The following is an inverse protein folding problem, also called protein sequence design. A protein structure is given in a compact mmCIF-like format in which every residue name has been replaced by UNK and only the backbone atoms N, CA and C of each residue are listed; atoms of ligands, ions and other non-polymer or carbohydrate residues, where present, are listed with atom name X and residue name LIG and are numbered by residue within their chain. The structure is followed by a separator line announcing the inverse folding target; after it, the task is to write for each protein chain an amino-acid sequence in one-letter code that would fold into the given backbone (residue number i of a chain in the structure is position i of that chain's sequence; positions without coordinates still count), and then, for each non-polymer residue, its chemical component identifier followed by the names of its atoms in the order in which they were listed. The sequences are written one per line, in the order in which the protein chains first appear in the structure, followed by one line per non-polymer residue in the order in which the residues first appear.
data_IF_319540937456
#
_entry.id   IF_319540937456
#
_cell.length_a   1.000
_cell.length_b   1.000
_cell.length_c   1.000
_cell.angle_alpha   90.00
_cell.angle_beta   90.00
_cell.angle_gamma   90.00
#
_symmetry.space_group_name_H-M   'P 1'
#
loop_
_entity.id
_entity.type
_entity.pdbx_description
1 polymer ?
#
# COMPACT_ATOMS: atom_id res chain seq x y z
N UNK A 1 8.12 -26.93 23.43
CA UNK A 1 6.86 -25.88 22.24
C UNK A 1 6.95 -24.53 23.28
N UNK A 2 6.69 -23.91 24.68
CA UNK A 2 6.30 -23.39 25.32
C UNK A 2 7.21 -21.92 25.43
N UNK A 3 8.82 -22.47 25.00
CA UNK A 3 9.95 -21.45 24.85
C UNK A 3 9.51 -20.76 24.12
N UNK A 4 8.63 -20.29 22.98
CA UNK A 4 8.20 -19.17 21.97
C UNK A 4 7.78 -18.24 22.23
N UNK A 5 6.24 -18.35 23.15
CA UNK A 5 5.27 -17.98 23.97
C UNK A 5 6.09 -16.68 24.64
N UNK A 6 6.66 -16.68 25.03
CA UNK A 6 7.27 -15.80 26.33
C UNK A 6 7.91 -14.49 25.59
N UNK A 7 8.83 -15.18 24.35
CA UNK A 7 9.83 -13.87 23.56
C UNK A 7 8.35 -13.04 22.82
N UNK A 8 7.85 -13.92 22.36
CA UNK A 8 6.69 -12.74 21.46
C UNK A 8 5.82 -11.65 22.72
N UNK A 9 5.48 -11.97 23.42
CA UNK A 9 4.72 -11.30 24.64
C UNK A 9 6.21 -9.71 24.72
N UNK A 10 7.50 -10.41 24.69
CA UNK A 10 8.38 -9.38 24.78
C UNK A 10 8.87 -8.41 23.62
N UNK A 11 8.42 -9.21 22.73
CA UNK A 11 8.83 -8.30 21.45
C UNK A 11 7.48 -7.68 20.56
N UNK A 12 6.88 -7.91 20.93
CA UNK A 12 5.83 -7.61 20.03
C UNK A 12 5.50 -5.91 21.10
N UNK A 13 5.60 -5.73 22.23
CA UNK A 13 5.29 -4.66 23.23
C UNK A 13 6.21 -3.44 22.62
N UNK A 14 7.75 -3.47 22.70
CA UNK A 14 8.98 -3.32 21.96
C UNK A 14 8.86 -2.83 20.89
N UNK A 15 8.29 -3.83 19.63
CA UNK A 15 7.84 -3.33 18.54
C UNK A 15 7.47 -2.21 18.12
N UNK A 16 6.24 -1.90 19.12
CA UNK A 16 5.62 -0.95 18.88
C UNK A 16 5.92 0.48 19.44
N UNK A 17 6.36 -0.12 20.68
CA UNK A 17 6.47 1.40 21.55
C UNK A 17 7.82 1.75 21.46
N UNK A 18 8.90 0.60 21.63
CA UNK A 18 10.01 1.13 21.71
C UNK A 18 11.25 -0.15 20.50
N UNK A 19 11.08 0.63 19.17
CA UNK A 19 11.50 -0.08 18.00
C UNK A 19 12.70 0.03 18.20
N UNK A 20 13.53 0.88 18.08
CA UNK A 20 14.91 1.67 18.13
C UNK A 20 15.62 0.76 19.20
N UNK A 21 15.30 0.31 20.30
CA UNK A 21 15.86 -0.37 21.43
C UNK A 21 15.55 -2.04 21.71
N UNK A 22 14.57 -2.09 21.24
CA UNK A 22 14.54 -3.67 20.59
C UNK A 22 15.64 -3.97 19.70
N UNK A 23 15.74 -3.51 18.59
CA UNK A 23 16.93 -3.44 17.23
C UNK A 23 18.22 -3.22 18.25
N UNK A 24 18.32 -2.70 18.90
CA UNK A 24 19.89 -2.16 19.95
C UNK A 24 19.92 -3.05 20.32
N UNK A 25 19.32 -4.10 21.18
CA UNK A 25 19.63 -4.48 22.48
C UNK A 25 19.63 -6.48 21.69
N UNK A 26 19.26 -6.59 20.49
CA UNK A 26 19.10 -7.63 19.77
C UNK A 26 20.40 -7.71 19.09
N UNK A 27 20.97 -6.84 18.55
CA UNK A 27 22.13 -6.91 17.88
C UNK A 27 23.57 -6.72 19.01
N UNK A 28 23.11 -6.08 20.17
CA UNK A 28 24.32 -6.21 21.33
C UNK A 28 24.19 -7.37 22.49
N UNK A 29 23.60 -8.68 21.71
CA UNK A 29 23.63 -9.64 22.28
C UNK A 29 22.48 -10.54 23.21
N UNK A 30 21.40 -9.83 23.43
CA UNK A 30 20.20 -10.08 23.62
C UNK A 30 19.28 -10.92 23.31
N UNK A 31 19.55 -11.47 22.13
CA UNK A 31 19.07 -12.41 21.01
C UNK A 31 18.20 -13.53 21.75
N UNK A 32 18.69 -14.13 22.84
CA UNK A 32 18.09 -15.39 23.29
C UNK A 32 16.47 -14.75 24.15
N UNK A 33 16.75 -13.29 24.54
CA UNK A 33 15.18 -12.65 24.81
C UNK A 33 14.13 -12.45 24.07
N UNK A 34 14.50 -12.03 22.84
CA UNK A 34 13.87 -11.71 21.67
C UNK A 34 13.06 -12.84 20.54
N UNK A 35 12.57 -12.51 19.81
CA UNK A 35 11.85 -13.44 18.77
C UNK A 35 12.96 -12.70 17.49
N UNK A 36 13.72 -14.06 16.58
CA UNK A 36 14.90 -13.57 15.42
C UNK A 36 13.87 -12.53 14.35
N UNK A 37 14.65 -11.09 14.03
CA UNK A 37 13.42 -10.55 13.63
C UNK A 37 13.18 -11.06 11.51
N UNK A 38 13.62 -11.91 11.55
CA UNK A 38 13.05 -12.70 10.09
C UNK A 38 12.12 -13.55 10.27
N UNK A 39 12.45 -14.36 11.44
CA UNK A 39 10.89 -15.06 11.93
C UNK A 39 9.85 -14.98 12.27
N UNK A 40 10.01 -13.36 12.98
CA UNK A 40 9.01 -12.44 12.99
C UNK A 40 8.12 -11.77 12.12
N UNK A 41 9.24 -11.59 10.71
CA UNK A 41 8.36 -10.70 9.98
C UNK A 41 8.35 -12.13 8.56
N UNK A 42 8.09 -13.20 8.44
CA UNK A 42 7.92 -14.30 7.70
C UNK A 42 6.21 -14.68 8.41
N UNK A 43 6.09 -14.84 9.67
CA UNK A 43 5.37 -15.30 10.97
C UNK A 43 4.59 -14.02 10.44
N UNK A 44 4.64 -12.31 10.66
CA UNK A 44 3.28 -11.26 10.12
C UNK A 44 3.60 -11.32 8.65
N UNK A 45 4.06 -11.49 7.87
CA UNK A 45 3.76 -11.99 5.89
C UNK A 45 2.64 -12.95 5.99
N UNK A 46 2.86 -14.25 6.49
CA UNK A 46 2.07 -15.24 7.22
C UNK A 46 0.49 -15.09 7.37
N UNK A 47 0.99 -14.46 8.66
CA UNK A 47 -0.55 -13.66 9.61
C UNK A 47 -1.24 -12.84 8.52
N UNK A 48 -0.70 -11.76 8.31
CA UNK A 48 -1.44 -11.07 6.73
C UNK A 48 -2.13 -11.57 6.01
N UNK A 49 -1.20 -12.48 5.14
CA UNK A 49 -2.09 -13.34 4.37
C UNK A 49 -2.98 -14.07 4.54
N UNK A 50 -3.35 -14.78 5.78
CA UNK A 50 -3.84 -15.73 6.43
C UNK A 50 -5.04 -14.49 6.79
N UNK A 51 -5.28 -13.57 7.44
CA UNK A 51 -6.66 -12.66 7.63
C UNK A 51 -7.05 -12.33 6.71
N UNK A 52 -6.36 -11.49 5.92
CA UNK A 52 -7.18 -11.45 4.40
C UNK A 52 -7.74 -12.71 4.04
N UNK A 53 -6.86 -13.64 3.67
CA UNK A 53 -7.80 -14.80 3.17
C UNK A 53 -9.27 -14.77 3.51
N UNK A 54 -8.83 -15.31 5.15
CA UNK A 54 -10.32 -15.34 6.19
C UNK A 54 -10.96 -14.31 5.37
N UNK A 55 -10.55 -12.95 5.79
CA UNK A 55 -11.56 -12.08 5.43
C UNK A 55 -12.54 -12.14 4.15
N UNK A 56 -11.82 -12.22 3.47
CA UNK A 56 -12.21 -12.15 1.96
C UNK A 56 -13.29 -13.22 1.37
N UNK A 57 -13.36 -14.57 2.16
CA UNK A 57 -14.46 -15.76 2.24
C UNK A 57 -14.77 -15.13 2.87
N UNK A 58 -15.23 -14.59 3.98
CA UNK A 58 -16.39 -14.24 4.71
C UNK A 58 -17.18 -13.33 4.22
N UNK A 59 -16.77 -12.46 3.44
CA UNK A 59 -17.85 -12.15 2.35
C UNK A 59 -19.26 -12.36 1.14
N UNK A 60 -18.40 -13.31 0.87
CA UNK A 60 -18.56 -14.14 -0.64
C UNK A 60 -19.92 -15.45 0.42
N UNK A 61 -20.97 -15.35 0.22
CA UNK A 61 -22.14 -16.46 0.28
C UNK A 61 -22.07 -16.85 -0.91
N UNK A 62 -21.28 -18.10 -1.14
CA UNK A 62 -21.48 -19.32 -1.85
C UNK A 62 -21.24 -18.77 -3.25
N UNK A 63 -20.47 -18.67 -3.86
CA UNK A 63 -20.14 -19.20 -5.23
C UNK A 63 -18.29 -19.00 -5.67
N UNK A 64 -17.77 -20.04 -5.75
CA UNK A 64 -16.14 -20.22 -6.06
C UNK A 64 -14.74 -20.13 -5.19
N UNK A 65 -14.83 -21.31 -4.89
CA UNK A 65 -13.60 -21.67 -4.10
C UNK A 65 -12.06 -21.57 -5.37
N UNK A 66 -11.46 -20.20 -5.43
CA UNK A 66 -10.56 -19.95 -5.90
C UNK A 66 -10.01 -18.34 -5.88
N UNK A 67 -8.98 -18.14 -5.40
CA UNK A 67 -8.15 -17.12 -4.75
C UNK A 67 -8.90 -15.82 -4.50
N UNK A 68 -8.12 -15.22 -2.93
CA UNK A 68 -8.65 -14.08 -2.43
C UNK A 68 -8.47 -12.87 -3.33
N UNK A 69 -9.16 -12.26 -3.70
CA UNK A 69 -9.00 -11.26 -4.66
C UNK A 69 -10.22 -10.16 -3.77
N UNK A 70 -9.72 -9.78 -3.24
CA UNK A 70 -10.66 -8.18 -2.90
C UNK A 70 -10.79 -7.66 -4.18
N UNK A 71 -12.26 -8.05 -4.89
CA UNK A 71 -12.54 -7.98 -6.34
C UNK A 71 -12.66 -6.14 -6.13
N UNK A 72 -11.71 -5.12 -5.98
CA UNK A 72 -11.89 -3.99 -6.06
C UNK A 72 -12.79 -3.44 -7.88
N UNK A 73 -14.32 -4.37 -7.71
CA UNK A 73 -14.94 -4.11 -9.09
C UNK A 73 -15.51 -2.54 -9.40
N UNK A 74 -14.60 -1.93 -9.74
CA UNK A 74 -14.92 -0.70 -10.03
C UNK A 74 -16.21 -0.57 -11.26
N UNK A 75 -16.79 -1.87 -11.94
CA UNK A 75 -17.10 -1.68 -12.91
C UNK A 75 -18.36 -2.67 -12.25
N UNK A 76 -18.60 -2.79 -11.05
CA UNK A 76 -19.72 -3.27 -10.68
C UNK A 76 -20.95 -2.57 -11.44
N UNK A 77 -21.92 -3.62 -11.93
CA UNK A 77 -23.19 -3.14 -12.23
C UNK A 77 -24.10 -1.34 -12.16
N UNK A 78 -24.03 -1.53 -10.30
CA UNK A 78 -23.77 -0.58 -9.57
C UNK A 78 -23.82 1.20 -9.78
N UNK A 79 -22.08 1.05 -10.33
CA UNK A 79 -21.03 1.83 -10.39
C UNK A 79 -21.55 2.44 -12.33
N UNK A 80 -22.02 1.46 -12.83
CA UNK A 80 -22.12 2.09 -14.20
C UNK A 80 -23.87 2.30 -14.21
N UNK A 81 -24.56 1.79 -13.34
CA UNK A 81 -26.12 2.44 -12.90
C UNK A 81 -26.05 3.62 -12.73
N UNK A 82 -25.19 3.99 -11.62
CA UNK A 82 -24.55 5.33 -10.89
C UNK A 82 -24.35 5.99 -12.14
N UNK A 83 -23.09 6.30 -12.59
CA UNK A 83 -22.82 6.86 -13.78
C UNK A 83 -23.69 7.55 -15.11
N UNK A 84 -24.99 6.18 -15.18
CA UNK A 84 -25.30 6.46 -16.07
C UNK A 84 -26.66 7.27 -15.16
N UNK A 85 -27.48 7.40 -13.91
CA UNK A 85 -27.85 8.32 -13.56
C UNK A 85 -27.51 9.65 -13.32
N UNK A 86 -26.14 9.78 -12.77
CA UNK A 86 -25.89 11.07 -12.58
C UNK A 86 -25.55 11.96 -14.41
N UNK A 87 -25.75 11.11 -15.74
CA UNK A 87 -25.24 11.81 -16.82
C UNK A 87 -26.90 12.29 -17.16
N UNK A 88 -27.98 11.14 -16.73
CA UNK A 88 -29.24 11.24 -16.98
C UNK A 88 -29.84 12.90 -15.87
N UNK A 89 -29.40 13.22 -14.86
CA UNK A 89 -29.47 14.13 -14.02
C UNK A 89 -29.04 15.62 -14.55
N UNK A 90 -27.68 15.55 -14.92
CA UNK A 90 -27.17 16.24 -15.67
C UNK A 90 -27.86 17.10 -17.07
N UNK A 91 -28.44 16.17 -17.81
CA UNK A 91 -29.02 16.32 -18.76
C UNK A 91 -30.09 16.97 -18.65
N UNK A 92 -31.03 16.47 -17.95
CA UNK A 92 -31.99 17.01 -17.31
C UNK A 92 -31.84 18.67 -16.72
N UNK A 93 -30.58 18.77 -15.76
CA UNK A 93 -30.85 20.05 -15.24
C UNK A 93 -29.56 21.36 -16.42
N UNK A 94 -29.39 20.45 -17.58
CA UNK A 94 -29.13 21.32 -18.54
C UNK A 94 -30.36 21.90 -19.33
N UNK A 95 -31.41 21.39 -19.49
CA UNK A 95 -32.71 21.72 -20.15
C UNK A 95 -33.40 22.30 -18.96
N UNK A 96 -33.44 22.44 -17.46
CA UNK A 96 -33.96 23.23 -16.88
C UNK A 96 -33.28 24.42 -16.98
N UNK A 97 -31.83 24.35 -16.54
CA UNK A 97 -31.04 25.65 -16.52
C UNK A 97 -31.41 26.63 -17.94
N UNK A 98 -31.66 25.89 -18.71
CA UNK A 98 -32.35 26.50 -20.46
C UNK A 98 -33.63 27.36 -20.22
N UNK A 99 -34.57 26.33 -19.93
CA UNK A 99 -35.81 26.51 -19.72
C UNK A 99 -35.90 28.02 -18.85
N UNK A 100 -35.83 27.66 -17.42
CA UNK A 100 -34.97 28.91 -16.59
C UNK A 100 -35.06 30.31 -17.12
N UNK A 101 -33.49 30.10 -18.19
CA UNK A 101 -33.28 30.98 -18.72
C UNK A 101 -33.67 31.60 -19.53
N UNK A 102 -35.25 31.45 -20.24
CA UNK A 102 -35.91 31.67 -21.70
C UNK A 102 -36.84 31.88 -20.61
N UNK A 103 -37.40 32.13 -19.18
CA UNK A 103 -38.33 32.68 -18.00
C UNK A 103 -37.88 33.44 -17.35
N UNK A 104 -36.43 33.88 -17.49
CA UNK A 104 -36.21 35.25 -16.89
C UNK A 104 -35.73 34.85 -15.41
N UNK A 105 -35.97 34.10 -14.85
CA UNK A 105 -36.17 33.16 -13.65
C UNK A 105 -34.19 33.21 -13.31
N UNK A 106 -34.08 32.87 -11.70
CA UNK A 106 -32.88 33.05 -11.22
C UNK A 106 -32.48 31.57 -11.79
N UNK A 107 -31.00 31.30 -12.19
CA UNK A 107 -30.39 30.04 -12.88
C UNK A 107 -29.47 29.61 -11.40
N UNK A 108 -28.87 30.49 -10.96
CA UNK A 108 -27.64 30.38 -9.86
C UNK A 108 -27.66 29.20 -8.98
N UNK A 109 -28.88 28.38 -8.83
CA UNK A 109 -28.73 27.02 -7.77
C UNK A 109 -28.80 25.93 -8.78
N UNK A 110 -29.41 26.27 -9.39
CA UNK A 110 -29.23 25.09 -11.04
C UNK A 110 -28.06 25.01 -11.34
N UNK A 111 -27.31 25.94 -11.74
CA UNK A 111 -25.77 26.24 -12.12
C UNK A 111 -24.73 25.34 -11.72
N UNK A 112 -24.73 25.78 -9.88
CA UNK A 112 -24.11 24.92 -8.78
C UNK A 112 -24.51 23.65 -8.78
N UNK A 113 -25.38 23.42 -9.00
CA UNK A 113 -26.10 21.43 -8.61
C UNK A 113 -25.40 21.27 -10.26
N UNK A 114 -25.57 21.60 -11.73
CA UNK A 114 -24.91 21.33 -12.71
C UNK A 114 -23.39 21.54 -12.72
N UNK A 115 -22.98 22.38 -12.08
CA UNK A 115 -21.40 21.97 -11.36
C UNK A 115 -20.78 20.75 -10.88
N UNK A 116 -21.73 21.00 -9.57
CA UNK A 116 -21.58 19.36 -8.50
C UNK A 116 -21.52 18.44 -9.29
N UNK A 117 -22.52 18.20 -9.81
CA UNK A 117 -22.80 16.68 -11.18
C UNK A 117 -21.53 16.44 -11.92
N UNK A 118 -21.51 17.54 -12.77
CA UNK A 118 -20.64 17.35 -13.67
C UNK A 118 -18.64 16.92 -13.20
N UNK A 119 -18.93 17.41 -12.19
CA UNK A 119 -16.97 17.29 -11.39
C UNK A 119 -17.34 15.76 -10.63
N UNK A 120 -18.52 15.28 -10.31
CA UNK A 120 -19.02 13.89 -9.64
C UNK A 120 -18.54 13.06 -10.61
N UNK A 121 -19.28 13.35 -12.06
CA UNK A 121 -18.99 12.14 -13.08
C UNK A 121 -17.40 12.36 -13.53
N UNK A 122 -16.75 13.96 -13.76
CA UNK A 122 -15.57 14.05 -14.15
C UNK A 122 -14.31 13.24 -12.98
N UNK A 123 -15.13 13.08 -11.74
CA UNK A 123 -13.91 12.58 -10.97
C UNK A 123 -14.30 10.91 -10.35
N UNK A 124 -15.42 10.42 -11.14
CA UNK A 124 -16.09 8.86 -10.90
C UNK A 124 -15.02 8.69 -12.69
N UNK A 125 -15.44 9.24 -13.45
CA UNK A 125 -14.06 8.98 -15.03
C UNK A 125 -12.93 8.91 -14.60
N UNK A 126 -12.26 9.81 -13.93
CA UNK A 126 -10.78 9.85 -13.38
C UNK A 126 -10.45 8.36 -12.48
N UNK A 127 -11.27 7.83 -11.81
CA UNK A 127 -11.12 7.22 -10.71
C UNK A 127 -11.74 5.38 -11.63
N UNK A 128 -12.35 5.60 -12.82
CA UNK A 128 -12.31 4.48 -13.20
C UNK A 128 -11.56 4.44 -14.19
N UNK A 129 -10.89 5.62 -14.75
CA UNK A 129 -9.66 5.30 -15.71
C UNK A 129 -8.08 5.22 -15.22
N UNK A 130 -8.32 5.54 -13.64
CA UNK A 130 -7.25 5.68 -13.00
C UNK A 130 -7.15 3.79 -12.02
N UNK A 131 -8.04 3.02 -12.16
CA UNK A 131 -8.37 1.80 -11.69
C UNK A 131 -8.65 0.67 -12.65
N UNK A 132 -9.56 1.04 -13.42
CA UNK A 132 -10.28 0.44 -14.35
C UNK A 132 -10.36 0.68 -15.88
N UNK A 133 -9.66 0.43 -16.73
CA UNK A 133 -10.05 -0.26 -18.43
C UNK A 133 -9.67 1.47 -18.83
N UNK A 134 -8.58 1.51 -19.26
CA UNK A 134 -8.13 2.54 -20.06
C UNK A 134 -8.85 2.28 -21.86
N UNK A 135 -9.96 3.12 -21.84
CA UNK A 135 -10.64 2.98 -22.99
C UNK A 135 -9.51 3.64 -23.76
N UNK A 136 -9.44 3.22 -25.02
CA UNK A 136 -8.73 3.58 -26.30
C UNK A 136 -9.48 4.89 -27.08
N UNK A 137 -8.84 5.93 -25.93
CA UNK A 137 -8.40 7.27 -26.62
C UNK A 137 -7.64 7.87 -25.47
N UNK A 138 -6.17 7.42 -25.87
CA UNK A 138 -5.10 8.14 -25.25
C UNK A 138 -3.79 7.42 -25.93
N UNK A 139 -2.61 8.59 -26.55
CA UNK A 139 -1.69 7.88 -26.52
C UNK A 139 -0.77 7.40 -25.59
N UNK A 140 -1.16 5.91 -24.82
CA UNK A 140 -0.35 5.40 -24.17
C UNK A 140 0.63 5.82 -23.79
N UNK A 141 1.04 6.61 -23.21
CA UNK A 141 3.00 6.31 -22.23
C UNK A 141 3.36 4.82 -22.49
N UNK A 142 3.81 4.18 -23.58
CA UNK A 142 4.61 3.28 -23.78
C UNK A 142 6.03 3.30 -22.96
N UNK A 143 6.29 2.68 -22.58
CA UNK A 143 7.55 2.69 -21.34
C UNK A 143 8.85 2.54 -22.59
N UNK A 144 8.36 1.99 -24.15
CA UNK A 144 9.45 1.73 -24.97
C UNK A 144 10.28 2.19 -25.14
N UNK A 145 10.35 3.91 -25.00
CA UNK A 145 10.98 5.15 -24.84
C UNK A 145 12.02 4.95 -23.92
N UNK A 146 11.73 4.13 -22.97
CA UNK A 146 12.65 4.12 -21.55
C UNK A 146 13.72 2.84 -21.51
N UNK A 147 14.98 2.82 -22.52
CA UNK A 147 15.90 2.85 -22.74
C UNK A 147 16.56 1.50 -21.29
N UNK A 148 15.96 0.99 -20.37
CA UNK A 148 16.39 0.27 -19.32
C UNK A 148 16.04 -1.16 -18.93
N UNK A 149 16.99 -2.00 -18.74
CA UNK A 149 17.06 -3.38 -18.75
C UNK A 149 15.63 -4.02 -18.51
N UNK A 150 14.69 -3.44 -18.33
CA UNK A 150 13.09 -3.89 -17.34
C UNK A 150 12.20 -3.36 -18.28
N UNK A 151 12.12 -2.42 -19.15
CA UNK A 151 10.84 -1.98 -19.88
C UNK A 151 10.09 -3.16 -20.22
N UNK A 152 10.94 -4.06 -21.40
CA UNK A 152 10.23 -4.94 -22.16
C UNK A 152 9.14 -5.88 -20.96
N UNK A 153 9.85 -6.22 -19.47
CA UNK A 153 8.82 -7.18 -18.60
C UNK A 153 7.96 -6.06 -18.30
N UNK A 154 8.10 -4.77 -18.15
CA UNK A 154 6.77 -3.59 -17.59
C UNK A 154 5.88 -3.46 -19.34
N UNK A 155 6.05 -3.50 -20.51
CA UNK A 155 5.55 -3.20 -21.82
C UNK A 155 4.79 -4.93 -21.73
N UNK A 156 5.60 -5.93 -21.35
CA UNK A 156 4.79 -7.58 -21.21
C UNK A 156 3.46 -7.24 -20.53
N UNK A 157 3.95 -7.07 -18.87
CA UNK A 157 2.71 -6.65 -18.15
C UNK A 157 1.84 -6.09 -18.10
N UNK A 158 2.07 -4.37 -18.99
CA UNK A 158 1.01 -4.06 -19.52
C UNK A 158 -0.28 -4.70 -20.51
N UNK A 159 0.84 -5.20 -21.32
CA UNK A 159 0.08 -6.30 -22.48
C UNK A 159 -1.32 -7.10 -21.91
N UNK A 160 -0.64 -7.64 -20.65
CA UNK A 160 -1.26 -8.69 -20.05
C UNK A 160 -2.12 -8.19 -18.93
N UNK A 161 -1.77 -7.02 -18.52
CA UNK A 161 -3.16 -6.23 -17.63
C UNK A 161 -4.27 -6.03 -18.93
N UNK A 162 -3.93 -5.44 -19.88
CA UNK A 162 -4.73 -5.17 -20.52
C UNK A 162 -5.87 -6.54 -20.96
N UNK A 163 -5.55 -8.04 -21.71
CA UNK A 163 -5.96 -8.83 -21.58
C UNK A 163 -6.76 -9.28 -20.39
N UNK A 164 -5.96 -9.37 -19.43
CA UNK A 164 -6.68 -10.21 -18.12
C UNK A 164 -5.88 -10.10 -17.02
N UNK A 165 -6.76 -8.56 -16.57
CA UNK A 165 -6.43 -8.02 -15.35
C UNK A 165 -6.25 -8.86 -13.83
N UNK A 166 -7.41 -9.57 -14.14
CA UNK A 166 -7.53 -10.82 -12.72
C UNK A 166 -6.62 -11.33 -12.55
N UNK A 167 -5.97 -12.17 -13.89
CA UNK A 167 -4.53 -13.30 -13.81
C UNK A 167 -3.87 -12.30 -13.51
N UNK A 168 -3.47 -11.46 -13.63
CA UNK A 168 -1.95 -10.40 -13.80
C UNK A 168 -2.04 -10.18 -11.75
N UNK A 169 -3.15 -9.19 -11.56
CA UNK A 169 -3.66 -9.54 -9.67
C UNK A 169 -3.34 -10.76 -9.16
N UNK A 170 -3.80 -11.72 -9.74
CA UNK A 170 -3.19 -13.04 -9.08
C UNK A 170 -2.01 -13.05 -8.76
N UNK A 171 -1.46 -13.53 -9.83
CA UNK A 171 0.10 -13.60 -10.18
C UNK A 171 0.93 -12.74 -9.42
N UNK A 172 0.77 -11.71 -9.63
CA UNK A 172 1.67 -9.85 -8.38
C UNK A 172 0.84 -10.80 -7.19
N UNK A 173 -0.15 -10.71 -6.41
CA UNK A 173 -0.27 -11.44 -5.21
C UNK A 173 0.34 -12.47 -4.82
N UNK A 174 0.78 -13.57 -5.37
CA UNK A 174 1.23 -15.42 -5.50
C UNK A 174 2.30 -14.29 -5.06
N UNK A 175 3.11 -13.93 -6.39
CA UNK A 175 4.60 -13.65 -6.08
C UNK A 175 5.26 -12.99 -5.32
N UNK A 176 4.24 -11.67 -4.76
CA UNK A 176 4.59 -10.81 -3.57
C UNK A 176 4.58 -11.58 -2.40
N UNK A 177 3.65 -12.38 -2.04
CA UNK A 177 4.07 -13.14 -0.97
C UNK A 177 5.01 -14.21 -1.06
N UNK A 178 5.44 -14.84 -1.98
CA UNK A 178 6.50 -15.79 -2.16
C UNK A 178 8.14 -14.99 -1.95
N UNK A 179 7.75 -13.99 -2.82
CA UNK A 179 9.25 -13.13 -2.70
C UNK A 179 9.28 -11.71 -1.76
N UNK A 180 8.21 -11.62 -0.57
CA UNK A 180 8.30 -10.51 0.58
C UNK A 180 9.63 -10.54 1.30
N UNK A 181 10.28 -11.69 0.99
CA UNK A 181 11.80 -11.97 1.94
C UNK A 181 12.82 -10.64 1.62
N UNK A 182 12.07 -10.47 -0.14
CA UNK A 182 13.54 -9.64 -1.29
C UNK A 182 13.54 -8.57 -0.84
N UNK A 183 11.97 -7.51 0.35
CA UNK A 183 12.11 -6.49 0.47
C UNK A 183 13.61 -6.29 1.36
N UNK A 184 14.13 -6.91 2.36
CA UNK A 184 14.83 -6.99 2.91
C UNK A 184 16.58 -6.24 2.57
N UNK A 185 16.92 -7.45 1.50
CA UNK A 185 17.91 -6.96 1.10
C UNK A 185 17.92 -6.11 -0.30
N UNK A 186 16.79 -5.89 -0.64
CA UNK A 186 16.40 -4.58 -1.29
C UNK A 186 16.45 -2.93 -0.02
N UNK A 187 15.86 -3.49 0.98
CA UNK A 187 16.35 -2.13 1.65
C UNK A 187 17.33 -1.89 2.93
N UNK A 188 18.06 -2.53 2.65
CA UNK A 188 19.36 -2.63 3.65
C UNK A 188 20.21 -1.66 2.74
N UNK A 189 20.89 -1.64 1.68
CA UNK A 189 21.82 -0.82 0.72
C UNK A 189 21.41 0.76 1.56
N UNK A 190 20.19 1.08 1.46
CA UNK A 190 19.22 2.44 1.72
C UNK A 190 19.37 2.74 2.74
N UNK A 191 19.67 2.12 4.18
CA UNK A 191 19.52 2.52 5.54
C UNK A 191 21.39 2.64 5.67
N UNK A 192 22.33 1.96 4.97
CA UNK A 192 23.02 1.13 5.27
C UNK A 192 23.86 2.88 4.44
N UNK A 193 23.59 3.42 3.51
CA UNK A 193 23.86 5.01 2.88
C UNK A 193 23.49 5.85 3.68
N UNK A 194 22.37 5.67 4.09
CA UNK A 194 22.18 7.02 5.54
C UNK A 194 23.10 7.11 6.41
N UNK A 195 23.36 5.93 7.02
CA UNK A 195 24.71 6.00 7.79
C UNK A 195 26.05 5.65 7.62
N UNK A 196 26.73 5.80 6.11
CA UNK A 196 27.54 5.49 5.49
C UNK A 196 28.90 6.20 6.41
N UNK A 197 28.40 7.08 6.95
CA UNK A 197 29.65 7.95 7.76
C UNK A 197 30.06 7.11 9.02
N UNK A 198 28.98 6.51 9.47
CA UNK A 198 28.99 5.90 10.80
C UNK A 198 29.45 4.74 10.67
N UNK A 199 30.75 4.25 10.98
CA UNK A 199 31.49 3.08 10.53
C UNK A 199 31.25 2.05 11.73
N UNK A 200 30.67 2.46 12.88
CA UNK A 200 30.10 2.04 13.84
C UNK A 200 29.18 0.60 13.67
N UNK A 201 28.29 1.17 12.88
CA UNK A 201 27.21 0.05 12.55
C UNK A 201 27.53 -0.53 11.33
N UNK A 202 27.09 -1.87 11.62
CA UNK A 202 27.87 -3.28 10.44
C UNK A 202 26.30 -3.66 9.79
N UNK A 203 26.68 -3.92 8.47
CA UNK A 203 25.39 -4.29 7.73
C UNK A 203 24.52 -5.08 8.20
N UNK A 204 24.94 -6.28 9.33
CA UNK A 204 23.95 -6.71 10.57
C UNK A 204 23.14 -6.24 10.99
N UNK A 205 23.19 -5.11 11.92
CA UNK A 205 22.79 -4.07 12.43
C UNK A 205 21.63 -2.76 11.70
N UNK A 206 21.65 -2.71 10.59
CA UNK A 206 20.90 -2.72 9.34
C UNK A 206 20.05 -3.48 9.05
N UNK A 207 20.32 -4.71 8.80
CA UNK A 207 19.71 -6.03 8.28
C UNK A 207 18.86 -5.92 9.27
N UNK A 208 18.60 -6.30 10.82
CA UNK A 208 17.85 -5.95 12.09
C UNK A 208 17.00 -4.89 11.92
N UNK A 209 17.84 -3.77 12.03
CA UNK A 209 17.16 -2.27 11.94
C UNK A 209 15.47 -2.77 10.84
N UNK A 210 16.09 -2.99 9.64
CA UNK A 210 15.06 -3.40 8.27
C UNK A 210 13.98 -4.45 8.61
N UNK A 211 14.64 -5.04 9.15
CA UNK A 211 13.63 -6.36 9.38
C UNK A 211 12.46 -6.09 10.24
N UNK A 212 12.82 -5.27 11.39
CA UNK A 212 11.86 -4.82 12.39
C UNK A 212 10.76 -4.08 12.10
N UNK A 213 11.40 -2.93 10.94
CA UNK A 213 10.37 -2.31 10.61
C UNK A 213 9.92 -2.67 9.43
N UNK A 214 9.98 -3.47 8.71
CA UNK A 214 8.91 -3.89 8.03
C UNK A 214 8.34 -5.18 8.71
N UNK A 215 8.71 -5.48 9.40
CA UNK A 215 7.95 -6.59 10.20
C UNK A 215 6.47 -6.03 11.28
N UNK A 216 7.00 -4.32 11.43
CA UNK A 216 6.16 -3.57 12.00
C UNK A 216 5.18 -3.47 11.04
N UNK A 217 5.53 -2.74 9.94
CA UNK A 217 4.55 -2.29 8.71
C UNK A 217 3.35 -3.37 8.32
N UNK A 218 4.07 -4.29 8.21
CA UNK A 218 3.04 -5.43 8.13
C UNK A 218 1.87 -5.67 8.79
N UNK A 219 2.50 -5.98 10.62
CA UNK A 219 1.07 -5.69 12.01
C UNK A 219 -0.01 -4.56 11.75
N UNK A 220 0.97 -3.27 11.38
CA UNK A 220 0.40 -1.90 11.59
C UNK A 220 -0.49 -2.12 10.10
N UNK A 221 -0.34 -2.98 8.87
CA UNK A 221 -1.31 -2.64 7.72
C UNK A 221 -2.00 -3.62 8.10
N UNK A 222 -1.78 -4.77 8.48
CA UNK A 222 -2.79 -5.72 8.86
C UNK A 222 -4.17 -5.00 10.05
N UNK A 223 -3.52 -4.68 10.79
CA UNK A 223 -4.63 -3.76 12.23
C UNK A 223 -5.38 -2.67 11.44
N UNK A 224 -4.74 -2.09 10.35
CA UNK A 224 -5.38 -0.83 9.82
C UNK A 224 -6.46 -1.67 8.86
N UNK A 225 -5.93 -2.58 8.20
CA UNK A 225 -6.90 -3.75 7.40
C UNK A 225 -8.39 -4.05 7.87
N UNK A 226 -8.18 -4.92 9.18
CA UNK A 226 -9.44 -4.96 9.70
C UNK A 226 -10.11 -3.62 10.03
N UNK A 227 -9.50 -2.66 10.75
CA UNK A 227 -10.18 -1.52 11.50
C UNK A 227 -10.62 -1.03 9.91
N UNK A 228 -10.03 -0.55 9.03
CA UNK A 228 -11.08 -0.49 7.47
C UNK A 228 -12.16 -1.20 7.19
N UNK A 229 -12.23 -2.72 7.61
CA UNK A 229 -13.24 -3.73 7.06
C UNK A 229 -14.19 -3.33 8.03
N UNK A 230 -14.40 -2.46 9.42
CA UNK A 230 -15.21 -1.94 9.96
C UNK A 230 -15.65 -0.70 9.49
N UNK A 231 -16.50 -0.71 9.03
CA UNK A 231 -17.51 0.61 8.86
C UNK A 231 -17.23 2.35 9.95
N UNK A 232 -17.29 1.89 10.52
CA UNK A 232 -17.18 3.14 11.84
C UNK A 232 -15.76 2.98 12.55
N UNK A 233 -14.55 2.33 12.15
CA UNK A 233 -13.25 2.46 12.51
C UNK A 233 -12.58 2.36 11.43
N UNK A 234 -13.02 2.92 9.82
CA UNK A 234 -12.29 2.96 8.68
C UNK A 234 -11.25 4.00 8.60
N UNK A 235 -12.20 5.72 9.29
CA UNK A 235 -10.96 7.32 9.43
C UNK A 235 -10.44 6.41 10.24
N UNK A 236 -9.94 5.88 11.48
CA UNK A 236 -8.96 5.83 12.31
C UNK A 236 -8.38 4.70 11.32
N UNK A 237 -8.77 4.06 11.42
CA UNK A 237 -7.82 2.77 10.13
C UNK A 237 -6.87 4.13 9.24
N UNK A 238 -7.43 4.51 8.45
CA UNK A 238 -6.93 5.26 7.46
C UNK A 238 -6.00 6.93 8.00
N UNK A 239 -6.39 7.17 9.16
CA UNK A 239 -5.33 7.95 10.04
C UNK A 239 -4.10 6.97 10.45
N UNK A 240 -4.25 6.17 11.04
CA UNK A 240 -3.43 5.32 11.86
C UNK A 240 -1.86 4.66 10.36
N UNK A 241 -2.77 4.74 9.18
CA UNK A 241 -1.52 3.99 8.61
C UNK A 241 -0.91 5.07 7.72
N UNK A 242 -1.56 6.31 7.74
CA UNK A 242 -0.70 7.44 6.95
C UNK A 242 0.01 8.32 8.15
N UNK A 243 -0.05 8.08 9.32
CA UNK A 243 0.61 9.16 10.22
C UNK A 243 1.16 8.22 11.45
N UNK A 244 0.89 6.79 11.58
CA UNK A 244 1.82 6.16 12.15
C UNK A 244 3.21 5.72 11.84
N UNK A 245 3.29 4.94 10.44
CA UNK A 245 4.82 4.76 9.80
C UNK A 245 5.71 6.01 9.99
N UNK A 246 5.85 7.38 9.83
CA UNK A 246 6.50 8.13 9.82
C UNK A 246 7.34 8.24 11.72
N UNK A 247 5.95 8.58 12.60
CA UNK A 247 6.30 8.43 14.06
C UNK A 247 7.38 7.25 14.27
N UNK A 248 6.39 6.35 14.07
CA UNK A 248 7.45 5.15 14.54
C UNK A 248 8.90 4.88 13.77
N UNK A 249 8.72 5.28 12.52
CA UNK A 249 10.74 5.24 11.39
C UNK A 249 11.36 6.32 12.27
N UNK A 250 10.65 7.19 12.57
CA UNK A 250 11.59 8.44 13.33
C UNK A 250 12.04 8.26 14.70
N UNK A 251 11.06 7.10 15.54
CA UNK A 251 11.39 6.84 16.90
C UNK A 251 12.59 5.44 16.96
N UNK A 252 12.23 4.48 15.63
CA UNK A 252 13.07 3.41 15.48
C UNK A 252 14.24 3.84 15.42
N UNK A 253 14.92 5.29 14.09
CA UNK A 253 15.80 5.56 14.04
C UNK A 253 16.79 6.32 15.10
N UNK A 254 15.47 6.99 16.00
CA UNK A 254 16.44 7.69 17.29
C UNK A 254 16.83 7.23 17.83
N UNK A 255 16.59 6.20 18.53
CA UNK A 255 16.78 5.08 19.46
C UNK A 255 17.62 3.72 19.41
N UNK A 256 17.73 3.37 17.83
CA UNK A 256 18.29 2.61 17.09
C UNK A 256 20.08 2.86 17.34
N UNK A 257 20.21 4.19 16.45
CA UNK A 257 21.09 4.37 15.60
C UNK A 257 21.73 5.73 16.78
N UNK A 258 21.07 6.10 18.09
CA UNK A 258 21.49 6.88 19.42
C UNK A 258 21.92 8.50 18.19
N UNK A 259 20.59 8.98 17.37
CA UNK A 259 20.64 9.86 16.93
C UNK A 259 20.16 11.48 17.18
N UNK A 260 20.81 12.80 17.32
CA UNK A 260 19.97 13.95 17.51
C UNK A 260 18.48 14.07 17.60
N UNK A 261 17.64 14.83 18.10
CA UNK A 261 16.47 14.53 17.30
C UNK A 261 16.40 15.51 16.14
N UNK A 262 16.94 16.77 16.30
CA UNK A 262 17.16 16.82 14.28
C UNK A 262 17.41 15.75 13.23
N UNK A 263 18.77 15.27 13.78
CA UNK A 263 19.79 14.32 12.76
C UNK A 263 18.46 12.71 12.62
N UNK A 264 17.21 12.60 13.70
CA UNK A 264 16.43 11.73 13.38
C UNK A 264 15.33 12.14 12.38
N UNK A 265 15.29 13.12 12.66
CA UNK A 265 13.99 14.15 11.31
C UNK A 265 14.39 14.11 10.22
N UNK A 266 15.05 15.06 10.31
CA UNK A 266 15.89 14.55 8.70
C UNK A 266 16.32 13.37 7.70
N UNK A 267 16.62 12.36 8.63
CA UNK A 267 17.14 10.95 8.05
C UNK A 267 15.79 10.03 8.08
N UNK A 268 14.82 10.50 8.93
CA UNK A 268 13.23 9.58 8.39
C UNK A 268 12.96 10.55 7.42
N UNK A 269 13.04 11.36 7.06
CA UNK A 269 12.16 12.19 5.72
C UNK A 269 12.62 11.46 4.62
N UNK A 270 14.16 11.31 4.87
CA UNK A 270 15.11 10.53 3.79
C UNK A 270 15.14 9.15 3.36
N UNK A 271 15.08 8.38 5.01
CA UNK A 271 14.28 6.85 4.79
C UNK A 271 13.02 6.65 4.20
N UNK A 272 12.02 7.61 4.67
CA UNK A 272 10.44 7.42 3.61
C UNK A 272 10.36 7.39 1.91
N UNK A 273 11.61 8.20 1.50
CA UNK A 273 11.92 8.38 0.23
C UNK A 273 12.75 6.90 -0.06
N UNK A 274 13.63 6.36 0.47
CA UNK A 274 14.02 5.39 0.19
C UNK A 274 12.64 4.17 0.63
N UNK A 275 12.45 4.11 1.14
CA UNK A 275 11.20 3.29 1.83
C UNK A 275 10.31 3.37 0.65
N UNK A 276 9.83 4.25 -0.16
CA UNK A 276 9.15 4.48 -1.68
C UNK A 276 10.00 3.67 -2.66
N UNK A 277 10.85 3.98 -2.63
CA UNK A 277 11.93 3.59 -4.13
C UNK A 277 12.25 2.17 -3.92
N UNK A 278 12.28 1.55 -2.60
CA UNK A 278 12.10 0.18 -2.19
C UNK A 278 11.54 -0.65 -2.61
N UNK A 279 10.02 -0.14 -2.16
CA UNK A 279 8.66 -0.77 -2.58
C UNK A 279 8.53 -0.80 -4.25
N UNK A 280 8.79 0.47 -5.07
CA UNK A 280 8.75 0.58 -6.49
C UNK A 280 9.56 -0.68 -6.93
N UNK A 281 11.26 -0.81 -6.77
CA UNK A 281 12.03 -2.02 -6.96
C UNK A 281 11.12 -3.30 -6.90
N UNK A 282 10.85 -3.82 -5.39
CA UNK A 282 10.54 -4.77 -4.93
C UNK A 282 8.58 -4.59 -6.33
N UNK A 283 7.86 -3.80 -6.13
CA UNK A 283 6.58 -3.81 -6.79
C UNK A 283 7.24 -4.45 -8.86
N UNK A 284 8.28 -3.84 -9.47
CA UNK A 284 8.76 -3.74 -10.16
C UNK A 284 9.17 -5.27 -10.34
N UNK A 285 10.01 -5.65 -9.74
CA UNK A 285 10.29 -7.23 -9.49
C UNK A 285 9.08 -8.25 -9.54
N UNK A 286 8.71 -8.04 -8.80
CA UNK A 286 7.47 -8.93 -8.59
C UNK A 286 6.11 -9.18 -9.91
N UNK A 287 6.08 -7.68 -10.53
CA UNK A 287 5.67 -7.91 -11.87
C UNK A 287 6.31 -8.71 -12.71
N UNK A 288 7.81 -8.50 -12.90
CA UNK A 288 8.72 -9.22 -13.75
C UNK A 288 8.62 -10.81 -13.56
N UNK A 289 8.69 -11.13 -12.02
CA UNK A 289 8.29 -12.56 -11.78
C UNK A 289 7.01 -12.85 -12.31
N UNK A 290 6.07 -11.74 -12.33
CA UNK A 290 4.29 -12.16 -12.56
C UNK A 290 4.68 -12.85 -14.36
N UNK A 291 5.06 -12.01 -15.21
CA UNK A 291 4.92 -12.01 -16.15
C UNK A 291 6.05 -13.48 -16.96
N UNK A 292 7.03 -13.43 -16.45
CA UNK A 292 7.50 -14.61 -16.71
C UNK A 292 6.84 -15.87 -16.40
#
# INVERSE_FOLDING_TARGET
VLHFDGKIWRTLPMLFWKPGELSRRYVHGERAKFVSPLALFLFSVFLTFAVFSWMSHGNEGAEDLGAGTTKVEISTPEFAAEQRKLRDDIARLEKEVVAARLAGKPTQALEQELKSDRLGLKLMGTAANSFGNGTNDADGYQFTDLEFPGAAYLNKAAETAKKNPQLLFYKMQSNAYKYSWALIPISVPFVWLLFFWRRRFKMFDHAVFVTYSLTFMMLLALICGILISFGPTEIIGGLLLTFYPPIHMYRQLHQAYETSRFGAFWRMCLLSVFAMTALTLFAVLVVALGVS
#
